data_IF_199885775324
#
_entry.id   IF_199885775324
#
_cell.length_a   1.000
_cell.length_b   1.000
_cell.length_c   1.000
_cell.angle_alpha   90.00
_cell.angle_beta   90.00
_cell.angle_gamma   90.00
#
_symmetry.space_group_name_H-M   'P 1'
#
loop_
_entity.id
_entity.type
_entity.pdbx_description
1 polymer ?
#
# COMPACT_ATOMS: atom_id res chain seq x y z
N UNK A 1 -11.22 10.89 -3.09
CA UNK A 1 -11.15 10.07 -2.33
C UNK A 1 -9.71 9.55 -2.39
N UNK A 2 -9.27 9.27 -0.96
CA UNK A 2 -8.08 8.40 -0.95
C UNK A 2 -7.74 6.85 -1.19
N UNK A 3 -6.54 6.82 -1.89
CA UNK A 3 -6.67 5.48 -2.23
C UNK A 3 -5.41 5.54 -2.02
N UNK A 4 -5.20 3.82 -1.46
CA UNK A 4 -3.53 2.86 -1.20
C UNK A 4 -3.27 2.01 -2.04
N UNK A 5 -2.38 2.36 -2.92
CA UNK A 5 -2.16 1.11 -3.83
C UNK A 5 -1.40 0.50 -2.93
N UNK A 6 -0.99 -0.46 -3.04
CA UNK A 6 -0.49 -1.84 -2.47
C UNK A 6 0.59 -3.14 -3.46
N UNK A 7 2.11 -2.55 -3.75
CA UNK A 7 2.57 -3.92 -4.60
C UNK A 7 3.12 -4.56 -3.93
N UNK A 8 2.21 -5.96 -4.11
CA UNK A 8 3.16 -6.90 -2.96
C UNK A 8 3.86 -7.75 -3.12
N UNK A 9 5.08 -7.77 -2.61
CA UNK A 9 6.66 -8.80 -3.45
C UNK A 9 6.66 -9.28 -1.87
N UNK A 10 7.41 -10.84 -2.01
CA UNK A 10 7.77 -11.84 -0.95
C UNK A 10 8.71 -11.16 0.16
N UNK A 11 9.29 -9.83 -0.12
CA UNK A 11 10.31 -9.79 0.69
C UNK A 11 10.17 -8.13 1.08
N UNK A 12 9.48 -7.31 -0.24
CA UNK A 12 9.29 -5.90 0.17
C UNK A 12 7.97 -5.34 -0.44
N UNK A 13 7.40 -4.92 0.04
CA UNK A 13 5.97 -4.15 -0.31
C UNK A 13 5.70 -2.68 -0.58
N UNK A 14 5.49 -2.57 -1.33
CA UNK A 14 5.47 -1.34 -1.71
C UNK A 14 4.33 -0.52 -1.82
N UNK A 15 3.89 1.04 -0.83
CA UNK A 15 2.94 1.10 -0.82
C UNK A 15 2.89 2.54 -1.39
N UNK A 16 1.71 3.26 -2.00
CA UNK A 16 1.84 4.34 -3.18
C UNK A 16 0.37 5.12 -2.29
N UNK A 17 0.21 6.33 -2.59
CA UNK A 17 -0.98 7.12 -2.60
C UNK A 17 -1.32 7.10 -3.78
N UNK A 18 -2.96 7.39 -4.08
CA UNK A 18 -3.70 7.47 -5.34
C UNK A 18 -4.48 8.42 -4.86
N UNK A 19 -4.67 9.44 -5.99
CA UNK A 19 -6.48 9.78 -5.89
C UNK A 19 -6.75 9.65 -7.68
N UNK A 20 -8.31 9.29 -7.20
CA UNK A 20 -9.15 8.96 -7.82
C UNK A 20 -8.79 9.50 -9.22
N UNK A 21 -8.38 11.55 -9.51
CA UNK A 21 -8.34 11.77 -10.41
C UNK A 21 -6.95 12.05 -10.97
N UNK A 22 -5.82 10.96 -10.38
CA UNK A 22 -5.17 11.58 -10.59
C UNK A 22 -4.25 10.49 -11.21
N UNK A 23 -3.27 10.35 -12.21
CA UNK A 23 -2.71 9.84 -13.00
C UNK A 23 -1.29 8.83 -12.53
N UNK A 24 -1.12 9.92 -11.33
CA UNK A 24 0.46 9.25 -10.96
C UNK A 24 0.19 9.06 -9.63
N UNK A 25 1.13 8.16 -9.03
CA UNK A 25 1.03 7.40 -7.43
C UNK A 25 2.60 7.60 -6.89
N UNK A 26 2.10 8.68 -5.52
CA UNK A 26 2.83 8.87 -4.78
C UNK A 26 3.43 8.31 -3.82
N UNK A 27 4.57 7.39 -4.01
CA UNK A 27 5.04 6.97 -3.51
C UNK A 27 4.72 7.19 -1.99
N UNK A 28 4.83 6.11 -0.70
CA UNK A 28 4.39 6.73 0.51
C UNK A 28 5.95 5.24 1.30
N UNK A 29 6.33 4.70 0.87
CA UNK A 29 7.11 3.76 1.24
C UNK A 29 7.68 2.41 1.25
N UNK A 30 8.16 1.50 1.63
CA UNK A 30 8.00 0.12 1.24
C UNK A 30 8.39 -0.65 2.94
N UNK A 31 7.83 -1.22 2.68
CA UNK A 31 7.66 -2.53 3.91
C UNK A 31 8.76 -3.52 3.48
N UNK A 32 9.54 -3.91 4.17
CA UNK A 32 10.35 -4.56 4.50
C UNK A 32 10.03 -5.90 5.58
N UNK A 33 9.44 -6.94 4.65
CA UNK A 33 8.82 -8.24 5.83
C UNK A 33 8.64 -9.14 4.86
N UNK A 34 9.02 -10.05 5.09
CA UNK A 34 9.10 -11.85 4.48
C UNK A 34 7.94 -12.37 4.94
N UNK A 35 7.38 -12.01 6.02
CA UNK A 35 6.27 -12.94 6.65
C UNK A 35 4.77 -12.10 6.40
N UNK A 36 3.95 -13.30 5.67
CA UNK A 36 2.84 -12.53 4.98
C UNK A 36 1.76 -11.98 6.13
N UNK A 37 1.56 -12.02 7.53
CA UNK A 37 0.94 -11.61 8.33
C UNK A 37 1.27 -10.72 9.07
N UNK A 38 2.63 -10.24 9.41
CA UNK A 38 3.07 -9.49 9.57
C UNK A 38 3.28 -8.05 8.45
N UNK A 39 3.18 -8.70 6.74
CA UNK A 39 2.75 -7.76 5.80
C UNK A 39 1.49 -7.03 6.16
N UNK A 40 0.44 -8.00 6.17
CA UNK A 40 -0.86 -7.81 6.45
C UNK A 40 -1.17 -6.52 7.32
N UNK A 41 -0.48 -6.61 8.87
CA UNK A 41 -0.85 -5.95 9.66
C UNK A 41 -0.05 -4.69 9.37
N UNK A 42 1.19 -4.47 8.95
CA UNK A 42 1.76 -3.52 8.39
C UNK A 42 0.89 -2.70 7.34
N UNK A 43 0.05 -3.31 6.25
CA UNK A 43 -0.37 -2.52 5.79
C UNK A 43 -1.86 -2.17 5.81
N UNK A 44 -2.37 -3.03 7.21
CA UNK A 44 -3.48 -2.45 7.39
C UNK A 44 -3.29 -1.15 8.93
N UNK A 45 -2.11 -1.12 8.84
CA UNK A 45 -1.60 0.23 9.77
C UNK A 45 -1.64 1.37 9.06
N UNK A 46 -0.63 1.20 7.57
CA UNK A 46 -0.94 2.26 6.85
C UNK A 46 -2.12 2.80 6.23
N UNK A 47 -3.01 1.87 6.32
CA UNK A 47 -4.22 2.03 5.48
C UNK A 47 -4.89 2.78 6.73
N UNK A 48 -4.69 2.81 7.53
CA UNK A 48 -5.53 3.47 8.98
C UNK A 48 -4.98 4.86 9.03
N UNK A 49 -3.63 4.78 8.94
CA UNK A 49 -2.45 6.26 9.28
C UNK A 49 -2.76 6.80 7.60
N UNK A 50 -2.99 6.41 6.40
CA UNK A 50 -3.51 7.30 5.40
C UNK A 50 -4.90 7.68 5.26
N UNK A 51 -5.86 7.38 6.19
CA UNK A 51 -7.36 7.34 6.07
C UNK A 51 -7.78 6.62 5.31
N UNK A 52 -7.42 5.96 3.90
CA UNK A 52 -7.89 5.31 2.84
C UNK A 52 -8.94 4.92 3.02
N UNK A 53 -9.81 5.30 1.51
CA UNK A 53 -11.13 4.59 1.90
C UNK A 53 -11.36 3.34 0.66
N UNK A 54 -10.01 3.31 -0.52
CA UNK A 54 -10.32 2.40 -1.04
C UNK A 54 -8.54 1.43 -1.17
N UNK A 55 -8.47 0.57 -1.00
CA UNK A 55 -6.96 -0.36 -1.08
C UNK A 55 -7.10 -1.21 -2.55
N UNK A 56 -5.93 -0.70 -3.09
CA UNK A 56 -5.80 -1.60 -4.94
C UNK A 56 -4.34 -2.07 -4.81
N UNK A 57 -4.34 -3.57 -4.53
CA UNK A 57 -3.38 -4.62 -4.56
C UNK A 57 -3.18 -4.98 -5.97
N UNK A 58 -1.89 -4.80 -6.25
CA UNK A 58 -1.20 -5.55 -7.45
C UNK A 58 -0.47 -6.45 -7.30
N UNK A 59 0.21 -7.09 -8.25
CA UNK A 59 1.37 -8.04 -8.48
C UNK A 59 1.73 -7.36 -9.29
N UNK A 60 3.07 -7.33 -9.65
CA UNK A 60 3.64 -7.58 -11.10
C UNK A 60 4.37 -8.84 -11.91
#
# INVERSE_FOLDING_TARGET
>A
MKILAVDYGDARTGLAACDRTETLASPLGVIHERDFAATVQKVSFAVREYEAQMVVIGYP
#
